data_IF_270473532875
#
_entry.id   IF_270473532875
#
_cell.length_a   1.000
_cell.length_b   1.000
_cell.length_c   1.000
_cell.angle_alpha   90.00
_cell.angle_beta   90.00
_cell.angle_gamma   90.00
#
_symmetry.space_group_name_H-M   'P 1'
#
loop_
_entity.id
_entity.type
_entity.pdbx_description
1 polymer ?
#
# COMPACT_ATOMS: atom_id res chain seq x y z
N UNK A 1 -5.65 7.55 -2.72
CA UNK A 1 -4.94 6.57 -1.76
C UNK A 1 -5.56 5.44 -1.87
N UNK A 2 -6.98 5.35 -0.95
CA UNK A 2 -7.43 4.06 -0.90
C UNK A 2 -7.71 3.03 -2.18
N UNK A 3 -8.56 3.66 -3.03
CA UNK A 3 -8.46 2.79 -4.51
C UNK A 3 -7.03 2.21 -4.96
N UNK A 4 -5.71 3.29 -4.89
CA UNK A 4 -4.14 3.06 -4.67
C UNK A 4 -3.80 1.35 -4.36
N UNK A 5 -4.37 1.42 -2.98
CA UNK A 5 -3.72 0.66 -2.11
C UNK A 5 -4.89 -1.05 -2.52
N UNK A 6 -6.32 -0.87 -2.75
CA UNK A 6 -7.02 -2.02 -3.18
C UNK A 6 -6.22 -2.23 -4.75
N UNK A 7 -5.92 -1.31 -5.61
CA UNK A 7 -5.10 -1.95 -6.43
C UNK A 7 -3.82 -2.59 -6.76
N UNK A 8 -3.25 -2.35 -5.45
CA UNK A 8 -1.87 -3.23 -5.28
C UNK A 8 -2.59 -4.21 -4.41
N UNK A 9 -3.56 -4.55 -3.78
CA UNK A 9 -3.89 -5.84 -3.06
C UNK A 9 -4.67 -7.02 -4.27
N UNK A 10 -4.85 -6.01 -5.22
CA UNK A 10 -5.64 -6.79 -6.42
C UNK A 10 -4.65 -6.99 -7.26
N UNK A 11 -3.22 -6.47 -7.23
CA UNK A 11 -2.46 -6.74 -8.36
C UNK A 11 -2.82 -6.03 -9.46
N UNK A 12 -3.69 -4.95 -9.64
CA UNK A 12 -4.02 -4.46 -10.66
C UNK A 12 -3.33 -3.05 -10.92
N UNK A 13 -1.90 -3.12 -11.40
CA UNK A 13 -1.14 -2.58 -11.51
C UNK A 13 -1.30 -1.09 -12.47
N UNK A 14 -2.07 -1.58 -13.72
CA UNK A 14 -2.35 -0.64 -14.99
C UNK A 14 -3.08 0.41 -14.00
N UNK A 15 -4.26 0.13 -12.96
CA UNK A 15 -4.81 0.77 -12.40
C UNK A 15 -3.95 2.14 -11.51
N UNK A 16 -2.59 1.41 -10.79
CA UNK A 16 -1.19 2.47 -10.53
C UNK A 16 -1.04 2.93 -11.33
N UNK A 17 -0.66 2.60 -12.51
CA UNK A 17 0.34 3.65 -13.38
C UNK A 17 -0.90 4.63 -14.25
N UNK A 18 -2.11 4.44 -14.23
CA UNK A 18 -2.83 5.30 -14.73
C UNK A 18 -3.43 6.48 -13.79
N UNK A 19 -2.98 6.30 -12.44
CA UNK A 19 -3.42 7.24 -11.33
C UNK A 19 -1.89 7.22 -10.49
N UNK A 20 -0.63 7.18 -11.72
CA UNK A 20 0.87 7.83 -11.48
C UNK A 20 0.95 8.86 -12.03
N UNK A 21 1.06 10.36 -11.45
CA UNK A 21 1.18 11.57 -12.34
C UNK A 21 2.65 11.32 -13.64
N UNK A 22 1.95 11.52 -14.89
CA UNK A 22 2.36 11.13 -16.01
C UNK A 22 3.97 11.80 -15.86
N UNK A 23 4.68 12.73 -15.31
CA UNK A 23 5.95 13.05 -15.11
C UNK A 23 6.51 12.36 -14.21
N UNK A 24 6.09 11.38 -13.68
CA UNK A 24 6.66 10.43 -12.39
C UNK A 24 6.82 8.89 -12.72
N UNK A 25 6.22 8.29 -13.96
CA UNK A 25 6.17 7.32 -14.36
C UNK A 25 7.71 7.00 -15.34
N UNK A 26 8.06 5.81 -15.27
CA UNK A 26 8.91 5.36 -16.17
C UNK A 26 8.33 4.13 -17.23
N UNK A 27 9.31 4.32 -18.14
CA UNK A 27 8.86 3.27 -19.64
C UNK A 27 9.18 1.97 -18.71
N UNK A 28 9.60 1.26 -17.77
CA UNK A 28 9.49 0.14 -17.10
C UNK A 28 8.68 0.37 -16.12
N UNK A 29 7.99 1.32 -15.52
CA UNK A 29 7.03 1.00 -14.38
C UNK A 29 6.39 -0.05 -14.17
N UNK A 30 5.37 -0.13 -15.48
CA UNK A 30 4.08 -1.52 -14.94
C UNK A 30 5.03 -2.50 -14.79
N UNK A 31 6.14 -2.86 -15.27
CA UNK A 31 6.57 -4.38 -15.06
C UNK A 31 8.07 -4.12 -14.01
N UNK A 32 8.19 -3.43 -13.10
CA UNK A 32 8.76 -2.70 -11.93
C UNK A 32 7.34 -3.34 -10.81
N UNK A 33 6.31 -2.97 -10.96
CA UNK A 33 5.55 -2.92 -10.39
C UNK A 33 4.91 -4.51 -10.44
N UNK A 34 4.94 -4.76 -11.58
CA UNK A 34 4.64 -6.41 -11.15
C UNK A 34 5.84 -7.02 -10.89
N UNK A 35 7.11 -7.21 -10.38
CA UNK A 35 8.14 -7.41 -9.97
C UNK A 35 8.15 -7.79 -8.76
N UNK A 36 7.77 -6.12 -8.18
CA UNK A 36 7.99 -5.68 -7.08
C UNK A 36 7.02 -6.64 -5.79
N UNK A 37 5.78 -6.73 -6.95
CA UNK A 37 4.58 -7.00 -6.22
C UNK A 37 4.58 -9.10 -5.92
N UNK A 38 5.55 -9.47 -6.52
CA UNK A 38 5.67 -11.22 -6.71
C UNK A 38 5.62 -12.16 -5.55
N UNK A 39 5.92 -11.13 -4.40
CA UNK A 39 6.49 -11.84 -3.15
C UNK A 39 5.69 -11.33 -2.23
N UNK A 40 4.93 -9.57 -2.33
CA UNK A 40 4.35 -9.20 -1.71
C UNK A 40 2.56 -9.31 -1.20
N UNK A 41 2.16 -9.78 -0.08
CA UNK A 41 0.93 -9.33 0.32
C UNK A 41 0.20 -8.12 1.20
N UNK A 42 -0.30 -7.78 0.33
CA UNK A 42 -0.79 -6.27 1.62
C UNK A 42 -2.49 -6.62 2.19
N UNK A 43 -1.94 -6.36 3.23
CA UNK A 43 -3.12 -7.19 4.47
C UNK A 43 -4.16 -6.14 5.36
N UNK A 44 -3.48 -4.76 5.31
CA UNK A 44 -4.47 -3.70 5.80
C UNK A 44 -3.77 -2.27 5.23
N UNK A 45 -4.47 -1.71 5.14
CA UNK A 45 -4.40 0.17 5.09
C UNK A 45 -4.90 0.85 6.39
N UNK A 46 -4.41 1.86 6.89
CA UNK A 46 -4.93 2.77 7.89
C UNK A 46 -4.65 4.46 7.69
N UNK A 47 -5.48 4.89 7.77
CA UNK A 47 -5.53 6.34 6.90
C UNK A 47 -5.03 7.29 8.85
N UNK A 48 -4.10 7.81 8.57
CA UNK A 48 -3.92 8.48 9.77
C UNK A 48 -4.10 10.23 9.84
N UNK A 49 -3.79 10.32 8.57
CA UNK A 49 -4.28 12.00 7.84
C UNK A 49 -4.29 12.19 6.95
N UNK A 50 -5.42 13.17 6.76
CA UNK A 50 -5.23 13.86 5.07
C UNK A 50 -5.55 15.63 5.76
N UNK A 51 -4.91 16.18 3.87
CA UNK A 51 -4.63 17.26 4.59
C UNK A 51 -5.63 17.90 2.85
N UNK A 52 -6.21 18.97 2.96
CA UNK A 52 -6.38 19.35 1.78
C UNK A 52 -7.62 18.09 1.06
N UNK A 53 -7.78 17.70 -0.35
CA UNK A 53 -7.98 16.89 -1.28
C UNK A 53 -9.40 16.97 -1.26
N UNK A 54 -10.20 17.93 -0.89
CA UNK A 54 -12.11 18.24 -0.81
C UNK A 54 -12.22 18.65 -2.91
N UNK A 55 -13.60 18.72 -2.52
CA UNK A 55 -13.93 19.21 -4.20
C UNK A 55 -13.55 20.70 -4.32
N UNK A 56 -12.88 21.00 -5.26
CA UNK A 56 -11.88 22.17 -5.89
C UNK A 56 -10.95 22.62 -5.30
N UNK A 57 -9.96 21.43 -4.28
CA UNK A 57 -8.81 21.53 -4.05
C UNK A 57 -7.90 21.33 -5.43
N UNK A 58 -6.70 21.73 -6.01
CA UNK A 58 -5.74 21.56 -6.59
C UNK A 58 -4.81 20.61 -6.00
N UNK A 59 -4.95 19.80 -4.87
CA UNK A 59 -3.54 19.60 -4.29
C UNK A 59 -4.32 18.34 -3.05
N UNK A 60 -3.85 17.60 -2.43
CA UNK A 60 -4.08 16.86 -1.14
C UNK A 60 -3.09 15.77 -0.91
N UNK A 61 -2.78 15.60 0.24
CA UNK A 61 -2.13 15.24 1.23
C UNK A 61 -2.44 14.21 1.87
N UNK A 62 -2.22 12.74 2.12
CA UNK A 62 -2.68 11.40 2.89
C UNK A 62 -1.74 10.51 3.93
N UNK A 63 -1.57 10.74 4.44
CA UNK A 63 -0.81 10.18 5.46
C UNK A 63 -1.24 8.46 6.34
N UNK A 64 -0.61 7.60 6.00
CA UNK A 64 -0.93 6.50 6.25
C UNK A 64 0.06 5.40 6.76
N UNK A 65 -0.76 4.33 7.49
CA UNK A 65 -0.18 3.25 7.58
C UNK A 65 -0.51 1.69 6.74
N UNK A 66 0.42 1.11 5.53
CA UNK A 66 0.22 -0.30 5.30
C UNK A 66 1.02 -1.50 5.93
N UNK A 67 0.25 -2.01 6.21
CA UNK A 67 0.44 -3.68 6.06
C UNK A 67 1.19 -4.74 5.54
N UNK A 68 2.04 -5.20 5.44
CA UNK A 68 2.06 -6.41 4.71
C UNK A 68 2.64 -6.97 4.76
N UNK A 69 2.77 -8.70 4.29
CA UNK A 69 3.96 -9.57 4.41
C UNK A 69 4.66 -9.82 3.01
N UNK A 70 5.71 -10.20 3.69
CA UNK A 70 7.25 -10.30 2.41
C UNK A 70 7.75 -11.38 2.99
N UNK A 71 8.25 -12.49 1.81
CA UNK A 71 8.46 -13.54 2.45
C UNK A 71 8.74 -14.44 3.85
N UNK A 72 7.28 -14.54 4.54
CA UNK A 72 6.54 -15.23 5.90
C UNK A 72 6.96 -13.59 6.59
N UNK A 73 7.39 -12.61 6.63
CA UNK A 73 7.86 -11.54 7.89
C UNK A 73 6.79 -10.48 7.58
N UNK A 74 6.23 -9.68 8.61
CA UNK A 74 5.54 -8.57 8.65
C UNK A 74 6.12 -7.43 9.03
N UNK A 75 5.83 -6.45 7.54
CA UNK A 75 6.07 -5.15 7.71
C UNK A 75 4.56 -4.31 8.27
N UNK A 76 5.60 -3.16 8.10
CA UNK A 76 4.52 -1.63 7.92
C UNK A 76 5.19 -0.79 7.64
N UNK A 77 4.66 -0.46 6.40
CA UNK A 77 4.96 0.89 5.60
C UNK A 77 4.17 2.28 6.57
N UNK A 78 4.76 3.32 6.93
CA UNK A 78 4.49 4.39 6.79
C UNK A 78 4.60 5.40 5.88
N UNK A 79 3.61 6.25 5.32
CA UNK A 79 4.08 7.04 3.84
C UNK A 79 3.27 8.38 4.27
N UNK A 80 3.73 9.45 4.04
CA UNK A 80 3.20 10.59 3.71
C UNK A 80 2.92 11.04 2.17
N UNK A 81 1.83 10.58 1.25
CA UNK A 81 2.03 10.84 -0.36
C UNK A 81 1.55 11.77 -0.43
N UNK A 82 1.25 12.38 -1.57
CA UNK A 82 1.14 13.74 -2.17
C UNK A 82 0.33 13.64 -3.21
N UNK A 83 -0.88 14.17 -3.84
CA UNK A 83 -1.62 14.16 -4.61
C UNK A 83 -2.41 15.16 -5.53
N UNK A 84 -2.27 15.53 -6.59
CA UNK A 84 -2.43 16.49 -7.37
C UNK A 84 -3.92 16.13 -8.29
N UNK A 85 -4.65 17.48 -8.27
CA UNK A 85 -5.89 17.03 -8.88
C UNK A 85 -5.84 17.65 -10.55
N UNK A 86 -5.92 17.02 -11.79
CA UNK A 86 -5.65 17.91 -12.99
C UNK A 86 -6.42 16.96 -14.23
N UNK A 87 -6.98 17.60 -15.03
CA UNK A 87 -7.76 16.71 -15.69
C UNK A 87 -8.87 15.83 -15.30
N UNK A 88 -9.72 16.77 -13.63
CA UNK A 88 -10.85 16.17 -13.85
C UNK A 88 -10.21 14.68 -12.94
N UNK A 89 -9.15 14.09 -12.51
CA UNK A 89 -8.55 13.49 -12.08
C UNK A 89 -7.37 13.42 -10.97
N UNK A 90 -7.58 12.63 -9.92
CA UNK A 90 -6.31 12.99 -8.80
C UNK A 90 -5.31 11.85 -9.42
N UNK A 91 -4.03 12.45 -9.36
CA UNK A 91 -2.39 11.71 -9.70
C UNK A 91 -1.74 11.78 -8.31
N UNK A 92 -0.84 10.82 -7.91
CA UNK A 92 -0.28 10.30 -7.22
C UNK A 92 0.76 11.23 -8.21
N UNK A 93 1.88 11.96 -7.07
CA UNK A 93 2.88 12.39 -7.65
C UNK A 93 3.97 11.82 -6.44
N UNK A 94 4.53 12.00 -5.57
CA UNK A 94 5.19 11.58 -4.69
C UNK A 94 4.71 11.09 -2.66
N UNK A 95 5.72 10.75 -2.68
CA UNK A 95 5.63 10.31 -0.91
C UNK A 95 6.59 10.23 -0.40
N UNK A 96 6.81 10.61 0.70
CA UNK A 96 8.00 9.98 1.69
C UNK A 96 7.49 8.70 2.66
N UNK A 97 8.36 7.91 2.67
CA UNK A 97 8.03 6.58 2.99
C UNK A 97 8.88 5.41 4.26
N UNK A 98 9.03 5.36 4.92
CA UNK A 98 9.53 4.49 5.81
C UNK A 98 9.10 2.93 5.86
N UNK A 99 10.08 1.89 6.00
CA UNK A 99 9.49 0.28 6.32
C UNK A 99 10.04 -0.07 7.18
N UNK A 100 9.30 -0.89 8.41
CA UNK A 100 9.44 -1.08 9.85
C UNK A 100 9.11 -2.48 9.91
N UNK A 101 10.00 -3.39 10.47
CA UNK A 101 9.14 -4.67 10.47
C UNK A 101 8.06 -4.75 12.09
N UNK A 102 7.10 -5.31 12.08
CA UNK A 102 5.89 -5.74 13.16
C UNK A 102 6.42 -7.20 13.66
N UNK A 103 6.36 -6.90 15.00
CA UNK A 103 6.63 -7.50 15.76
C UNK A 103 5.89 -8.29 16.58
N UNK A 104 4.88 -9.02 15.83
CA UNK A 104 3.92 -9.65 16.54
C UNK A 104 4.11 -10.78 17.49
N UNK A 105 3.85 -10.79 18.87
CA UNK A 105 3.45 -11.13 19.91
C UNK A 105 2.41 -11.91 20.17
N UNK A 106 2.67 -13.42 19.11
CA UNK A 106 1.73 -14.29 19.04
C UNK A 106 2.07 -15.32 19.00
N UNK A 107 0.81 -16.57 20.01
CA UNK A 107 1.47 -17.28 20.95
C UNK A 107 1.44 -18.87 19.74
N UNK A 108 2.40 -19.63 20.10
CA UNK A 108 1.80 -21.02 18.91
C UNK A 108 1.06 -21.16 18.56
N UNK A 109 -0.23 -21.33 19.39
CA UNK A 109 -1.51 -21.81 19.60
C UNK A 109 -2.90 -20.97 19.22
N UNK A 110 -2.21 -19.83 18.92
CA UNK A 110 -3.29 -18.64 18.52
C UNK A 110 -3.71 -18.58 17.23
N UNK A 111 -4.98 -17.42 16.91
CA UNK A 111 -5.32 -17.56 15.38
C UNK A 111 -3.97 -16.83 14.74
N UNK A 112 -3.60 -17.79 13.40
CA UNK A 112 -2.70 -16.95 12.78
C UNK A 112 -2.64 -15.52 12.06
N UNK A 113 -2.22 -14.66 11.82
CA UNK A 113 -2.39 -13.29 11.61
C UNK A 113 -3.18 -13.42 9.91
N UNK A 114 -2.52 -14.16 9.42
CA UNK A 114 -3.28 -14.25 7.90
C UNK A 114 -4.82 -14.91 7.28
N UNK A 115 -5.48 -14.97 8.81
CA UNK A 115 -7.23 -14.80 8.83
C UNK A 115 -7.12 -16.25 8.46
N UNK A 116 -6.32 -17.30 8.06
CA UNK A 116 -6.55 -18.32 7.37
C UNK A 116 -7.56 -19.72 7.94
N UNK A 117 -7.84 -19.15 9.38
CA UNK A 117 -8.30 -20.06 10.20
C UNK A 117 -7.85 -20.95 10.78
N UNK A 118 -6.39 -20.93 10.66
CA UNK A 118 -5.42 -22.09 11.42
C UNK A 118 -4.69 -21.47 12.52
N UNK A 119 -4.05 -22.11 13.18
CA UNK A 119 -3.49 -21.89 14.38
C UNK A 119 -1.79 -21.36 13.56
N UNK A 120 -1.37 -20.49 14.51
CA UNK A 120 -0.13 -19.94 13.86
C UNK A 120 0.74 -21.20 13.80
N UNK A 121 1.26 -21.83 14.32
CA UNK A 121 2.01 -23.11 14.20
C UNK A 121 1.48 -24.21 13.07
N UNK A 122 0.55 -23.94 12.75
CA UNK A 122 0.12 -24.65 11.90
C UNK A 122 -0.39 -24.38 9.85
N UNK A 123 0.50 -22.77 10.33
CA UNK A 123 0.53 -21.62 8.79
C UNK A 123 1.75 -21.15 8.64
N UNK A 124 2.61 -20.30 9.76
CA UNK A 124 3.50 -19.52 9.62
C UNK A 124 4.12 -19.51 11.05
N UNK A 125 4.59 -20.05 11.88
CA UNK A 125 5.22 -20.51 13.25
C UNK A 125 4.67 -21.65 14.03
#
# INVERSE_FOLDING_TARGET
>A
MRSRFTAFSLQNFQYLLDTLHPSKRQDDELASLQQSAQNTRWLQLTILQTESGQAGDGEGLVEFTASFEEDGQLYQLHERSQFVFQQQQWYYTEGDNQVSPISLKIGRNDACWCQSGKKFKKCHG
#
